data_IF_193998407074
#
_entry.id   IF_193998407074
#
_cell.length_a   1.000
_cell.length_b   1.000
_cell.length_c   1.000
_cell.angle_alpha   90.00
_cell.angle_beta   90.00
_cell.angle_gamma   90.00
#
_symmetry.space_group_name_H-M   'P 1'
#
loop_
_entity.id
_entity.type
_entity.pdbx_description
1 polymer ?
#
# COMPACT_ATOMS: atom_id res chain seq x y z
N UNK A 1 -4.29 -3.63 -16.30
CA UNK A 1 -4.44 -2.33 -15.56
C UNK A 1 -5.55 -1.38 -16.06
N UNK A 2 -6.33 -1.15 -17.40
CA UNK A 2 -7.47 -0.09 -18.06
C UNK A 2 -8.75 -0.74 -17.57
N UNK A 3 -8.81 -2.33 -17.86
CA UNK A 3 -10.08 -3.18 -17.11
C UNK A 3 -10.05 -2.65 -15.70
N UNK A 4 -9.37 -3.07 -15.05
CA UNK A 4 -9.10 -3.07 -13.87
C UNK A 4 -9.39 -1.89 -13.24
N UNK A 5 -8.72 -0.74 -13.60
CA UNK A 5 -9.14 0.81 -13.46
C UNK A 5 -10.66 1.07 -13.32
N UNK A 6 -10.96 0.25 -14.91
CA UNK A 6 -12.98 0.94 -15.07
C UNK A 6 -13.52 0.33 -14.22
N UNK A 7 -12.77 -0.38 -13.69
CA UNK A 7 -14.32 -1.64 -12.78
C UNK A 7 -14.28 -0.86 -11.27
N UNK A 8 -13.05 -0.33 -10.86
CA UNK A 8 -12.69 0.14 -9.62
C UNK A 8 -13.25 1.73 -9.67
N UNK A 9 -13.17 2.63 -11.15
CA UNK A 9 -13.86 4.12 -11.14
C UNK A 9 -15.02 3.91 -11.10
N UNK A 10 -15.97 2.81 -12.10
CA UNK A 10 -17.06 2.64 -11.88
C UNK A 10 -17.79 2.44 -10.55
N UNK A 11 -17.19 1.33 -10.18
CA UNK A 11 -17.72 1.05 -8.32
C UNK A 11 -17.39 2.60 -7.41
N UNK A 12 -16.69 2.95 -7.42
CA UNK A 12 -16.48 3.85 -6.48
C UNK A 12 -17.19 5.41 -6.86
N UNK A 13 -17.10 6.00 -8.17
CA UNK A 13 -18.26 6.19 -8.62
C UNK A 13 -19.27 6.52 -8.27
N UNK A 14 -20.37 4.74 -8.51
CA UNK A 14 -21.44 5.01 -7.83
C UNK A 14 -21.75 5.14 -6.53
N UNK A 15 -20.43 4.43 -5.80
CA UNK A 15 -20.84 4.57 -4.47
C UNK A 15 -20.75 5.64 -3.24
N UNK A 16 -19.85 6.73 -4.15
CA UNK A 16 -19.33 8.01 -4.13
C UNK A 16 -19.41 9.13 -4.89
N UNK A 17 -20.41 9.45 -5.73
CA UNK A 17 -20.49 10.36 -7.15
C UNK A 17 -20.07 11.22 -6.81
N UNK A 18 -20.02 12.24 -5.40
CA UNK A 18 -19.94 13.51 -5.40
C UNK A 18 -18.04 13.60 -5.27
N UNK A 19 -17.30 12.57 -4.80
CA UNK A 19 -16.32 12.47 -4.91
C UNK A 19 -15.44 11.84 -5.85
N UNK A 20 -13.98 13.33 -6.38
CA UNK A 20 -13.83 13.23 -7.88
C UNK A 20 -12.91 11.95 -7.29
N UNK A 21 -12.29 11.23 -7.92
CA UNK A 21 -11.25 10.06 -8.64
C UNK A 21 -10.39 10.30 -9.33
N UNK A 22 -9.29 10.11 -8.65
CA UNK A 22 -7.32 10.00 -9.73
C UNK A 22 -6.96 8.98 -9.54
N UNK A 23 -6.62 8.43 -10.59
CA UNK A 23 -6.04 7.19 -11.06
C UNK A 23 -4.67 7.66 -11.89
N UNK A 24 -3.86 6.33 -11.67
CA UNK A 24 -2.53 6.23 -12.13
C UNK A 24 -3.08 6.24 -13.94
N UNK A 25 -3.64 5.75 -14.39
CA UNK A 25 -4.05 5.44 -16.02
C UNK A 25 -4.75 7.12 -15.98
N UNK A 26 -5.60 7.82 -15.64
CA UNK A 26 -5.86 8.67 -15.74
C UNK A 26 -5.16 10.14 -15.97
N UNK A 27 -4.22 10.07 -14.86
CA UNK A 27 -3.22 11.11 -14.87
C UNK A 27 -2.18 11.64 -15.65
N UNK A 28 -1.90 10.72 -16.74
CA UNK A 28 -1.41 10.97 -18.18
C UNK A 28 -1.05 12.33 -18.61
N UNK A 29 -2.53 13.16 -18.29
CA UNK A 29 -2.84 13.98 -18.69
C UNK A 29 -3.42 15.63 -17.93
N UNK A 30 -3.51 15.38 -17.10
CA UNK A 30 -4.21 16.43 -15.91
C UNK A 30 -4.01 16.07 -14.19
N UNK A 31 -3.07 16.72 -13.53
CA UNK A 31 -3.29 16.69 -12.70
C UNK A 31 -3.76 17.95 -11.81
N UNK A 32 -4.77 17.78 -10.79
CA UNK A 32 -6.09 18.84 -10.88
C UNK A 32 -5.45 19.65 -9.42
N UNK A 33 -4.54 20.12 -9.32
CA UNK A 33 -3.95 19.93 -8.03
C UNK A 33 -4.58 20.87 -6.37
N UNK A 34 -6.03 21.38 -6.65
CA UNK A 34 -6.69 21.74 -6.11
C UNK A 34 -7.69 21.00 -5.29
N UNK A 35 -7.69 19.45 -5.58
CA UNK A 35 -8.53 19.00 -4.89
C UNK A 35 -8.32 18.49 -3.34
N UNK A 36 -9.17 18.55 -2.47
CA UNK A 36 -9.08 18.57 -0.82
C UNK A 36 -9.39 17.28 -0.48
N UNK A 37 -10.48 16.58 -1.28
CA UNK A 37 -11.02 15.26 -1.09
C UNK A 37 -11.36 14.27 -2.47
N UNK A 38 -10.88 13.20 -2.11
CA UNK A 38 -10.56 12.59 -3.50
C UNK A 38 -10.52 11.21 -3.50
N UNK A 39 -10.74 10.04 -4.10
CA UNK A 39 -10.08 8.91 -4.28
C UNK A 39 -9.00 9.13 -5.15
N UNK A 40 -8.02 8.02 -4.71
CA UNK A 40 -6.49 8.15 -5.43
C UNK A 40 -6.35 6.07 -5.52
N UNK A 41 -6.26 5.59 -6.56
CA UNK A 41 -6.33 4.28 -7.15
C UNK A 41 -5.08 4.42 -7.82
N UNK A 42 -4.73 3.14 -7.43
CA UNK A 42 -3.65 1.79 -8.10
C UNK A 42 -4.13 1.04 -8.82
N UNK A 43 -4.57 0.88 -10.45
CA UNK A 43 -5.51 -0.60 -10.40
C UNK A 43 -4.58 -1.50 -10.49
N UNK A 44 -3.00 -1.51 -10.57
CA UNK A 44 -2.35 -2.74 -10.26
C UNK A 44 -0.84 -2.39 -10.15
N UNK A 45 -0.56 -1.82 -8.82
CA UNK A 45 0.91 -2.01 -8.42
C UNK A 45 1.78 -2.73 -8.51
N UNK A 46 2.70 -2.86 -9.22
CA UNK A 46 3.55 -4.31 -9.18
C UNK A 46 3.07 -4.70 -10.67
N UNK A 47 2.92 -3.82 -12.00
CA UNK A 47 2.16 -4.55 -13.33
C UNK A 47 3.22 -5.31 -14.10
N UNK A 48 4.94 -4.78 -13.60
CA UNK A 48 5.90 -5.83 -13.95
C UNK A 48 5.58 -7.95 -13.76
N UNK A 49 5.39 -7.45 -12.21
CA UNK A 49 4.99 -8.44 -11.62
C UNK A 49 3.83 -9.48 -11.87
N UNK A 50 2.58 -8.50 -11.85
CA UNK A 50 1.28 -9.31 -13.17
C UNK A 50 1.59 -9.89 -14.12
N UNK A 51 2.14 -8.95 -15.07
CA UNK A 51 2.57 -9.57 -16.60
C UNK A 51 3.53 -11.03 -16.55
N UNK A 52 4.45 -10.83 -15.51
CA UNK A 52 5.24 -11.85 -15.41
C UNK A 52 4.75 -12.90 -14.59
N UNK A 53 3.52 -13.03 -14.67
CA UNK A 53 2.72 -14.16 -13.55
C UNK A 53 3.47 -14.62 -12.17
N UNK A 54 4.11 -13.15 -11.57
CA UNK A 54 4.67 -13.37 -10.39
C UNK A 54 3.08 -12.90 -9.23
N UNK A 55 3.33 -12.92 -7.87
CA UNK A 55 2.41 -13.21 -6.79
C UNK A 55 2.73 -11.53 -6.27
N UNK A 56 3.51 -10.77 -6.29
CA UNK A 56 3.52 -9.85 -5.61
C UNK A 56 3.33 -8.34 -6.61
N UNK A 57 1.79 -8.11 -6.38
CA UNK A 57 1.39 -7.18 -7.20
C UNK A 57 -0.10 -6.84 -6.20
N UNK A 58 -0.58 -5.50 -6.06
CA UNK A 58 -1.74 -5.77 -5.36
C UNK A 58 -2.74 -4.21 -5.90
N UNK A 59 -3.83 -4.43 -5.78
CA UNK A 59 -4.39 -3.14 -6.05
C UNK A 59 -4.88 -2.66 -4.75
N UNK A 60 -4.15 -0.80 -5.28
CA UNK A 60 -4.60 -0.23 -4.51
C UNK A 60 -5.89 1.25 -4.21
N UNK A 61 -6.21 1.28 -3.42
CA UNK A 61 -7.23 2.37 -3.32
C UNK A 61 -7.19 3.35 -2.21
N UNK A 62 -7.32 4.85 -1.90
CA UNK A 62 -7.35 5.89 -0.66
C UNK A 62 -8.34 6.62 -0.74
N UNK A 63 -8.94 7.09 -0.16
CA UNK A 63 -9.79 7.93 0.32
C UNK A 63 -8.84 9.57 0.79
N UNK A 64 -8.63 10.41 0.37
CA UNK A 64 -7.81 11.45 0.79
C UNK A 64 -8.88 12.50 1.16
N UNK A 65 -8.34 13.50 2.28
CA UNK A 65 -9.39 14.20 2.90
C UNK A 65 -8.60 15.20 3.62
N UNK A 66 -8.94 16.24 2.85
CA UNK A 66 -7.96 17.63 3.68
C UNK A 66 -6.64 17.04 3.45
N UNK A 67 -6.19 16.18 2.29
CA UNK A 67 -4.79 16.08 1.54
C UNK A 67 -4.02 14.66 2.52
N UNK A 68 -4.76 14.08 3.16
CA UNK A 68 -4.22 13.00 4.06
C UNK A 68 -4.90 11.99 3.81
N UNK A 69 -4.34 11.02 3.81
CA UNK A 69 -5.04 9.55 3.66
C UNK A 69 -6.15 9.15 4.79
N UNK A 70 -6.76 8.82 4.64
CA UNK A 70 -7.58 9.03 5.43
C UNK A 70 -8.57 6.86 5.25
N UNK A 71 -8.72 6.68 4.19
CA UNK A 71 -9.39 5.34 4.06
C UNK A 71 -8.42 5.03 3.20
N UNK A 72 -7.79 3.62 3.70
CA UNK A 72 -6.62 2.67 2.47
C UNK A 72 -7.50 1.06 2.40
N UNK A 73 -7.23 0.88 1.43
CA UNK A 73 -7.49 -0.32 1.13
C UNK A 73 -6.50 -0.61 0.06
N UNK A 74 -5.90 -2.22 0.20
CA UNK A 74 -5.23 -2.69 -0.35
C UNK A 74 -5.20 -3.96 -0.30
N UNK A 75 -5.91 -4.42 -2.06
CA UNK A 75 -5.98 -5.96 -2.24
C UNK A 75 -4.39 -6.42 -2.66
N UNK A 76 -4.24 -7.63 -2.37
CA UNK A 76 -3.34 -8.80 -2.68
C UNK A 76 -3.99 -10.37 -3.67
N UNK A 77 -4.23 -10.33 -4.70
CA UNK A 77 -5.16 -10.80 -5.44
C UNK A 77 -4.70 -12.38 -5.10
N UNK A 78 -3.41 -12.84 -5.48
CA UNK A 78 -2.65 -13.51 -5.82
C UNK A 78 -2.17 -14.66 -4.67
N UNK A 79 -2.30 -13.65 -3.24
CA UNK A 79 -2.18 -14.19 -1.80
C UNK A 79 -3.75 -13.99 -1.83
N UNK A 80 -4.58 -13.61 -1.64
CA UNK A 80 -5.76 -13.74 -1.21
C UNK A 80 -6.02 -12.84 -0.05
N UNK A 81 -5.38 -11.92 -0.01
CA UNK A 81 -5.21 -11.07 1.27
C UNK A 81 -5.46 -9.63 1.14
N UNK A 82 -6.36 -9.15 1.84
CA UNK A 82 -7.11 -7.67 1.80
C UNK A 82 -6.86 -7.17 2.84
N UNK A 83 -6.88 -6.08 3.09
CA UNK A 83 -6.22 -4.84 3.97
C UNK A 83 -6.49 -4.01 3.77
N UNK A 84 -7.39 -3.06 4.75
CA UNK A 84 -8.50 -1.87 5.19
C UNK A 84 -8.21 -1.08 6.35
N UNK A 85 -8.49 -0.02 6.18
CA UNK A 85 -8.98 0.95 7.38
C UNK A 85 -9.98 1.83 6.81
N UNK A 86 -10.39 2.48 7.92
CA UNK A 86 -11.56 3.37 7.71
C UNK A 86 -11.63 4.33 9.23
N UNK A 87 -12.12 5.61 8.78
CA UNK A 87 -12.16 6.70 9.57
C UNK A 87 -11.74 6.68 11.16
N UNK A 88 -12.51 5.52 11.63
CA UNK A 88 -12.01 5.06 13.12
C UNK A 88 -10.33 5.45 13.74
N UNK A 89 -9.55 5.09 12.41
CA UNK A 89 -8.32 4.56 12.35
C UNK A 89 -7.83 3.06 13.01
N UNK A 90 -8.83 2.33 12.41
CA UNK A 90 -8.93 0.77 12.70
C UNK A 90 -8.15 0.27 11.74
N UNK A 91 -7.20 -0.46 11.35
CA UNK A 91 -6.53 -1.27 10.50
C UNK A 91 -7.13 -3.17 10.42
N UNK A 92 -7.71 -3.34 9.66
CA UNK A 92 -8.22 -4.63 9.56
C UNK A 92 -7.36 -5.26 8.51
N UNK A 93 -7.44 -6.69 8.20
CA UNK A 93 -7.35 -7.95 7.26
C UNK A 93 -8.34 -8.65 6.85
N UNK A 94 -8.38 -9.25 5.89
CA UNK A 94 -9.69 -10.68 5.29
C UNK A 94 -8.35 -11.35 5.05
N UNK A 95 -7.92 -12.21 5.67
CA UNK A 95 -7.57 -13.43 4.83
C UNK A 95 -8.38 -14.79 5.50
N UNK A 96 -8.43 -15.59 4.40
CA UNK A 96 -8.97 -16.90 4.31
C UNK A 96 -10.70 -16.53 4.90
N UNK A 97 -11.39 -15.85 4.38
CA UNK A 97 -12.82 -15.25 4.60
C UNK A 97 -12.91 -14.88 6.23
N UNK A 98 -11.80 -14.69 6.74
CA UNK A 98 -11.71 -14.18 8.33
C UNK A 98 -11.05 -12.93 8.33
N UNK A 99 -11.77 -11.74 8.84
CA UNK A 99 -11.11 -10.44 9.26
C UNK A 99 -10.65 -10.52 10.61
N UNK A 100 -9.40 -9.98 10.57
CA UNK A 100 -8.37 -9.76 11.59
C UNK A 100 -8.45 -8.14 11.93
N UNK A 101 -8.23 -8.29 13.33
CA UNK A 101 -7.82 -6.79 13.52
C UNK A 101 -6.44 -6.35 13.63
N UNK A 102 -5.97 -5.49 12.88
CA UNK A 102 -4.06 -5.46 12.75
C UNK A 102 -3.53 -4.63 13.88
N UNK A 103 -2.50 -5.46 14.40
CA UNK A 103 -1.64 -4.69 16.01
C UNK A 103 -0.34 -4.70 15.52
N UNK A 104 0.50 -3.48 15.13
CA UNK A 104 1.67 -3.62 15.18
C UNK A 104 2.83 -3.63 16.04
N UNK A 105 1.98 -3.43 17.25
CA UNK A 105 2.69 -3.51 18.76
C UNK A 105 3.21 -4.93 18.78
N UNK A 106 2.43 -5.99 18.24
CA UNK A 106 2.51 -7.36 18.72
C UNK A 106 3.43 -7.84 18.00
N UNK A 107 5.16 -7.55 18.19
CA UNK A 107 6.04 -7.90 18.88
C UNK A 107 6.22 -9.56 18.66
N UNK A 108 7.03 -10.57 18.20
CA UNK A 108 7.36 -11.72 18.67
C UNK A 108 8.15 -12.36 19.23
N UNK A 109 9.43 -11.42 18.60
CA UNK A 109 11.18 -11.33 19.68
C UNK A 109 11.35 -10.04 19.67
N UNK A 110 12.13 -9.77 20.54
CA UNK A 110 12.51 -8.20 20.87
C UNK A 110 14.00 -7.70 20.62
N UNK A 111 14.42 -9.32 19.93
CA UNK A 111 15.86 -8.64 19.56
C UNK A 111 16.04 -8.99 17.54
N UNK A 112 14.64 -9.22 17.32
CA UNK A 112 15.11 -9.73 15.75
C UNK A 112 14.41 -8.42 15.33
N UNK A 113 14.86 -7.19 14.14
CA UNK A 113 14.20 -6.68 13.21
C UNK A 113 14.03 -7.04 11.83
N UNK A 114 12.84 -6.67 11.30
CA UNK A 114 12.98 -7.71 9.99
C UNK A 114 12.36 -6.44 9.29
N UNK A 115 13.35 -6.12 7.59
CA UNK A 115 12.93 -5.35 7.39
C UNK A 115 12.44 -5.71 5.70
N UNK A 116 11.35 -4.88 5.25
CA UNK A 116 11.12 -5.05 3.90
C UNK A 116 11.75 -4.05 3.39
N UNK A 117 12.35 -4.59 1.87
CA UNK A 117 13.13 -3.71 0.75
C UNK A 117 12.55 -3.71 -0.40
N UNK A 118 12.75 -3.12 -1.35
CA UNK A 118 11.97 -3.22 -3.02
C UNK A 118 13.15 -3.64 -3.93
N UNK A 119 14.14 -3.89 -3.75
CA UNK A 119 15.89 -4.28 -4.16
C UNK A 119 16.52 -4.61 -3.63
N UNK A 120 17.57 -5.76 -4.15
CA UNK A 120 18.41 -6.84 -3.83
C UNK A 120 19.72 -5.39 -3.81
N UNK A 121 19.74 -4.63 -4.16
CA UNK A 121 20.74 -3.38 -4.26
C UNK A 121 19.94 -2.24 -3.72
N UNK A 122 20.36 -2.06 -2.23
CA UNK A 122 19.84 -0.66 -1.69
C UNK A 122 20.66 0.55 -1.69
N UNK A 123 20.41 1.63 -0.78
CA UNK A 123 21.60 2.31 -1.27
C UNK A 123 22.47 2.46 -0.18
N UNK A 124 23.90 2.92 -0.02
CA UNK A 124 24.65 3.48 1.37
C UNK A 124 23.69 3.76 1.96
N UNK A 125 23.05 5.29 1.78
CA UNK A 125 22.01 5.04 3.20
C UNK A 125 20.74 4.78 3.42
N UNK A 126 20.38 3.99 3.01
CA UNK A 126 19.55 2.75 3.53
C UNK A 126 20.04 1.75 4.00
N UNK A 127 21.00 1.15 3.87
CA UNK A 127 21.85 0.45 4.52
C UNK A 127 22.34 0.77 5.69
N UNK A 128 22.80 1.93 5.71
CA UNK A 128 23.24 2.76 7.24
C UNK A 128 22.03 2.89 8.17
N UNK A 129 20.88 3.04 7.61
CA UNK A 129 19.37 3.50 8.22
C UNK A 129 19.33 1.96 9.13
N UNK A 130 19.16 0.96 8.07
CA UNK A 130 18.99 -0.46 8.65
C UNK A 130 20.19 -0.83 9.40
N UNK A 131 21.38 -0.67 9.56
CA UNK A 131 22.22 -0.67 10.59
C UNK A 131 21.78 0.34 11.59
N UNK A 132 21.61 1.00 11.86
CA UNK A 132 21.67 2.51 12.94
C UNK A 132 20.05 2.05 13.37
N UNK A 133 19.06 0.99 12.90
CA UNK A 133 17.80 1.08 13.61
C UNK A 133 18.12 -1.10 14.40
N UNK A 134 19.44 -1.59 13.82
CA UNK A 134 19.13 -2.92 14.22
C UNK A 134 18.68 -4.07 13.21
N UNK A 135 18.48 -3.73 12.21
CA UNK A 135 18.13 -5.04 11.40
C UNK A 135 19.06 -6.05 11.14
N UNK A 136 18.35 -6.89 11.60
CA UNK A 136 18.83 -8.34 11.56
C UNK A 136 18.63 -9.15 10.03
N UNK A 137 17.60 -9.42 9.55
CA UNK A 137 16.80 -9.66 8.64
C UNK A 137 16.33 -8.89 7.61
N UNK A 138 16.48 -8.90 6.50
CA UNK A 138 16.10 -8.38 5.19
C UNK A 138 15.36 -9.52 4.14
N UNK A 139 13.65 -8.96 3.33
CA UNK A 139 12.85 -9.83 2.69
C UNK A 139 13.13 -8.43 1.53
N UNK A 140 13.32 -9.23 0.07
CA UNK A 140 13.14 -8.56 -0.81
C UNK A 140 11.15 -8.61 -1.36
N UNK A 141 10.04 -7.76 -1.38
CA UNK A 141 9.00 -7.91 -1.60
C UNK A 141 8.56 -6.45 -2.65
N UNK A 142 7.68 -6.89 -3.16
CA UNK A 142 7.22 -5.69 -4.15
C UNK A 142 6.25 -4.83 -3.92
N UNK A 143 5.33 -3.85 -4.33
CA UNK A 143 4.13 -3.29 -4.38
C UNK A 143 3.92 -2.78 -3.10
N UNK A 144 3.01 -2.30 -2.46
CA UNK A 144 2.53 -1.53 -1.75
C UNK A 144 2.31 -2.68 -1.04
N UNK A 145 2.49 -4.11 -0.78
CA UNK A 145 1.81 -5.17 0.35
C UNK A 145 3.17 -4.97 1.23
N UNK A 146 4.62 -4.25 1.11
CA UNK A 146 5.19 -3.89 2.07
C UNK A 146 4.72 -3.83 3.04
N UNK A 147 3.25 -2.20 3.04
CA UNK A 147 2.88 -2.00 4.34
C UNK A 147 2.28 -2.54 4.97
N UNK A 148 1.09 -3.44 4.09
CA UNK A 148 0.21 -4.06 4.90
C UNK A 148 1.05 -5.61 5.72
N UNK A 149 2.30 -5.88 5.45
CA UNK A 149 3.03 -6.70 6.02
C UNK A 149 3.50 -6.04 7.68
N UNK A 150 4.27 -4.59 7.11
CA UNK A 150 4.51 -4.20 9.03
C UNK A 150 3.34 -3.69 10.01
N UNK A 151 2.09 -3.87 9.15
CA UNK A 151 0.58 -3.26 9.54
C UNK A 151 0.08 -4.64 10.25
N UNK A 152 0.61 -5.94 9.31
CA UNK A 152 0.30 -7.08 9.91
C UNK A 152 1.63 -7.60 11.25
N UNK A 153 2.12 -6.79 11.65
CA UNK A 153 3.36 -7.69 12.11
C UNK A 153 4.64 -8.55 12.03
N UNK A 154 4.12 -8.89 10.78
CA UNK A 154 5.34 -10.14 9.70
C UNK A 154 6.25 -8.79 9.78
N UNK A 155 6.40 -8.17 9.81
CA UNK A 155 7.70 -7.19 9.43
C UNK A 155 7.83 -5.66 10.32
N UNK A 156 9.02 -5.17 10.29
CA UNK A 156 8.91 -4.17 11.67
C UNK A 156 9.20 -2.62 10.51
N UNK A 157 9.67 -2.51 9.85
CA UNK A 157 10.24 -1.84 8.90
C UNK A 157 10.46 -1.78 7.04
N UNK A 158 9.77 -0.44 7.10
CA UNK A 158 10.56 -0.43 5.63
C UNK A 158 10.72 1.08 5.19
N UNK A 159 12.54 1.43 4.35
CA UNK A 159 13.07 2.44 4.10
C UNK A 159 13.17 2.25 2.67
N UNK A 160 13.17 3.51 2.06
CA UNK A 160 13.00 3.82 0.71
C UNK A 160 13.56 5.35 -0.05
N UNK A 161 13.82 5.48 -0.72
CA UNK A 161 14.03 7.22 -1.07
C UNK A 161 13.40 7.32 -1.46
N UNK A 162 12.77 8.75 -1.60
CA UNK A 162 11.40 9.32 -2.62
C UNK A 162 11.29 8.93 -4.04
N UNK A 163 10.40 8.14 -4.12
CA UNK A 163 10.74 7.55 -5.51
C UNK A 163 8.82 6.63 -6.55
N UNK A 164 8.52 6.56 -5.03
CA UNK A 164 6.82 6.18 -5.27
C UNK A 164 6.43 7.22 -5.66
N UNK A 165 4.89 7.22 -6.43
CA UNK A 165 3.87 7.71 -6.78
C UNK A 165 3.10 7.76 -5.42
N UNK A 166 2.23 9.02 -5.42
CA UNK A 166 1.58 9.17 -4.01
C UNK A 166 0.01 7.72 -4.27
N UNK A 167 -0.47 7.46 -5.46
CA UNK A 167 -1.01 6.09 -5.29
C UNK A 167 -0.57 4.97 -5.09
N UNK A 168 0.81 5.08 -5.46
CA UNK A 168 1.85 3.88 -4.56
C UNK A 168 1.66 3.36 -3.32
N UNK A 169 1.18 4.95 -2.62
CA UNK A 169 1.76 5.29 -1.02
C UNK A 169 0.52 5.42 -0.06
N UNK A 170 -0.26 6.18 -0.63
CA UNK A 170 -1.36 7.01 -0.15
C UNK A 170 -2.60 5.48 1.02
N UNK A 171 -2.73 4.22 -0.01
CA UNK A 171 -3.11 3.46 0.42
C UNK A 171 -2.96 2.97 2.08
N UNK A 172 -1.19 2.27 1.82
CA UNK A 172 -0.57 1.62 2.88
C UNK A 172 -0.25 2.79 3.92
N UNK A 173 -0.39 4.33 3.79
CA UNK A 173 -0.33 5.38 5.12
C UNK A 173 -1.08 5.36 5.61
N UNK A 174 -2.24 4.70 4.87
CA UNK A 174 -3.78 4.93 5.97
C UNK A 174 -3.69 3.73 6.83
N UNK A 175 -3.20 2.81 6.31
CA UNK A 175 -3.46 1.38 6.60
C UNK A 175 -2.35 0.99 7.94
N UNK A 176 -1.24 1.91 7.91
CA UNK A 176 -0.09 1.99 8.78
C UNK A 176 -0.71 3.30 9.90
#
# INVERSE_FOLDING_TARGET
>A
DIEVNKILSDKLTKTTPNIPLVSEESTKNKTNNNLTTFWLIDPIDGTYDYVNNKDEFTINAALIVNKLPTIGLIYAPAKNRMFYTYASGESFEIINNKEVKLDCKKKTKANEIKAVHYSDKLKPEIMKLHQKYGVTEHHKMKSSLKFCVIAASEYDIYISEPRASEWDIAAGHAIL
#
